data_IF_910869108607
#
_entry.id   IF_910869108607
#
_cell.length_a   1.000
_cell.length_b   1.000
_cell.length_c   1.000
_cell.angle_alpha   90.00
_cell.angle_beta   90.00
_cell.angle_gamma   90.00
#
_symmetry.space_group_name_H-M   'P 1'
#
loop_
_entity.id
_entity.type
_entity.pdbx_description
1 polymer ?
#
# COMPACT_ATOMS: atom_id res chain seq x y z
N UNK A 1 14.06 24.44 17.84
CA UNK A 1 12.19 23.57 18.86
C UNK A 1 11.20 24.58 18.36
N UNK A 2 11.29 25.47 18.20
CA UNK A 2 10.03 25.97 17.97
C UNK A 2 9.48 25.90 16.27
N UNK A 3 10.25 25.55 15.43
CA UNK A 3 9.92 25.27 14.23
C UNK A 3 9.55 23.99 14.04
N UNK A 4 9.67 22.38 14.84
CA UNK A 4 9.13 20.97 15.13
C UNK A 4 7.83 21.76 15.58
N UNK A 5 7.88 22.23 16.85
CA UNK A 5 6.51 22.50 17.51
C UNK A 5 5.40 22.80 16.28
N UNK A 6 5.96 23.38 15.47
CA UNK A 6 4.97 24.07 14.76
C UNK A 6 4.91 23.12 13.77
N UNK A 7 5.43 22.07 13.54
CA UNK A 7 5.56 20.96 12.40
C UNK A 7 4.51 20.10 12.85
N UNK A 8 4.95 19.52 14.46
CA UNK A 8 3.92 18.44 14.97
C UNK A 8 2.65 18.76 15.51
N UNK A 9 2.16 20.34 15.59
CA UNK A 9 0.43 20.80 15.70
C UNK A 9 0.24 20.93 14.18
N UNK A 10 1.11 21.13 12.99
CA UNK A 10 0.41 20.14 11.75
C UNK A 10 -0.05 19.20 11.41
N UNK A 11 1.12 18.38 12.05
CA UNK A 11 0.39 16.64 11.76
C UNK A 11 -0.64 16.47 12.83
N UNK A 12 -0.74 16.88 14.13
CA UNK A 12 -1.83 16.52 14.69
C UNK A 12 -3.08 16.85 13.92
N UNK A 13 -3.11 18.19 13.34
CA UNK A 13 -4.31 18.71 12.62
C UNK A 13 -4.52 18.15 11.41
N UNK A 14 -3.83 17.61 10.56
CA UNK A 14 -4.55 17.13 9.35
C UNK A 14 -3.64 15.82 8.89
N UNK A 15 -2.78 14.99 9.83
CA UNK A 15 -2.45 13.48 9.15
C UNK A 15 -3.27 13.04 10.66
N UNK A 16 -2.04 12.61 11.58
CA UNK A 16 -2.67 11.47 12.98
C UNK A 16 -2.39 12.39 13.94
N UNK A 17 -3.18 12.42 15.29
CA UNK A 17 -2.92 12.44 16.32
C UNK A 17 -1.78 12.09 16.81
N UNK A 18 -0.48 12.84 17.75
CA UNK A 18 0.59 13.01 18.06
C UNK A 18 0.04 12.93 20.03
N UNK A 19 0.54 12.02 20.47
CA UNK A 19 0.32 12.06 21.63
C UNK A 19 1.28 11.69 22.63
N UNK A 20 1.62 12.31 24.16
CA UNK A 20 2.54 11.69 25.26
C UNK A 20 1.97 10.81 26.37
N UNK A 21 2.84 9.48 25.98
CA UNK A 21 1.63 8.68 26.85
C UNK A 21 3.30 8.45 27.68
N UNK A 22 2.93 7.54 28.86
CA UNK A 22 3.94 7.62 29.75
C UNK A 22 5.09 6.10 30.09
N UNK A 23 4.66 5.15 28.64
CA UNK A 23 5.40 4.05 28.37
C UNK A 23 6.51 4.28 28.06
N UNK A 24 7.09 5.63 27.70
CA UNK A 24 8.75 5.92 27.19
C UNK A 24 9.43 4.76 26.36
N UNK A 25 8.14 4.25 25.42
CA UNK A 25 8.80 3.62 24.10
C UNK A 25 8.19 4.43 23.06
N UNK A 26 8.56 5.00 21.68
CA UNK A 26 8.34 5.85 20.67
C UNK A 26 7.23 4.54 19.72
N UNK A 27 6.09 4.75 19.55
CA UNK A 27 5.17 3.61 18.24
C UNK A 27 4.17 4.57 17.92
N UNK A 28 3.96 3.61 16.63
CA UNK A 28 2.32 4.04 15.98
C UNK A 28 1.35 2.88 16.21
N UNK A 29 0.38 3.09 16.71
CA UNK A 29 -0.25 2.44 16.88
C UNK A 29 -1.51 2.34 16.02
N UNK A 30 -1.63 1.15 14.89
CA UNK A 30 -2.25 1.03 13.84
C UNK A 30 -3.97 0.97 13.67
N UNK A 31 -3.88 0.38 15.53
CA UNK A 31 -6.10 0.32 15.65
C UNK A 31 -6.29 1.59 15.96
N UNK A 32 -5.46 2.37 16.66
CA UNK A 32 -5.81 3.62 16.93
C UNK A 32 -5.63 5.21 16.22
N UNK A 33 -4.85 4.15 15.24
CA UNK A 33 -4.36 5.41 14.15
C UNK A 33 -3.99 6.95 14.91
N UNK A 34 -2.93 6.54 15.94
CA UNK A 34 -1.89 7.19 16.74
C UNK A 34 -0.58 7.29 16.86
N UNK A 35 -0.26 8.32 17.11
CA UNK A 35 1.13 8.14 17.16
C UNK A 35 1.15 8.51 18.74
N UNK A 36 2.43 7.67 19.09
CA UNK A 36 2.47 7.77 21.00
C UNK A 36 4.19 7.86 21.22
N UNK A 37 4.61 9.18 21.76
CA UNK A 37 5.85 9.98 21.92
C UNK A 37 5.75 9.71 23.59
N UNK A 38 7.12 9.17 23.92
CA UNK A 38 7.67 9.79 25.24
C UNK A 38 8.23 11.33 25.18
N UNK A 39 7.85 12.43 26.52
CA UNK A 39 7.98 13.46 26.74
C UNK A 39 9.35 13.56 25.79
N UNK A 40 9.37 14.82 25.14
CA UNK A 40 11.02 15.21 24.95
C UNK A 40 11.97 15.42 25.44
N UNK A 41 11.49 15.93 27.10
CA UNK A 41 13.22 15.47 28.36
C UNK A 41 13.16 14.09 28.59
N UNK A 42 12.91 13.26 28.25
CA UNK A 42 13.00 11.90 28.22
C UNK A 42 14.38 11.33 27.71
N UNK A 43 14.59 12.04 26.51
CA UNK A 43 15.30 11.65 25.74
C UNK A 43 16.81 12.37 25.72
N UNK A 44 17.92 12.00 25.67
CA UNK A 44 19.18 12.74 25.97
C UNK A 44 19.79 13.71 24.92
N UNK A 45 19.31 13.72 23.39
CA UNK A 45 19.14 14.42 22.60
C UNK A 45 17.79 15.13 21.83
N UNK A 46 17.70 16.20 21.90
CA UNK A 46 16.66 16.77 21.15
C UNK A 46 16.18 16.35 19.43
N UNK A 47 17.00 16.16 19.07
CA UNK A 47 17.43 15.38 17.71
C UNK A 47 16.97 14.37 17.47
N UNK A 48 16.85 13.18 18.67
CA UNK A 48 16.65 11.96 19.12
C UNK A 48 15.56 11.69 18.82
N UNK A 49 14.70 12.75 20.17
CA UNK A 49 13.15 13.00 19.62
C UNK A 49 12.54 13.48 18.90
N UNK A 50 13.15 14.36 18.12
CA UNK A 50 12.44 15.15 16.86
C UNK A 50 12.48 14.04 15.88
N UNK A 51 13.73 12.51 15.09
CA UNK A 51 13.71 11.70 14.39
C UNK A 51 12.82 10.67 14.60
N UNK A 52 12.96 9.97 16.32
CA UNK A 52 11.93 8.81 16.57
C UNK A 52 10.13 9.58 16.11
N UNK A 53 9.98 10.87 16.69
CA UNK A 53 8.63 11.65 16.62
C UNK A 53 8.60 11.14 14.71
N UNK A 54 9.71 11.39 13.46
CA UNK A 54 9.07 11.41 12.26
C UNK A 54 9.21 9.97 12.08
N UNK A 55 9.96 9.10 12.59
CA UNK A 55 9.85 7.81 11.91
C UNK A 55 8.32 7.25 12.30
N UNK A 56 7.85 7.63 13.58
CA UNK A 56 6.42 7.39 13.83
C UNK A 56 5.27 8.20 12.93
N UNK A 57 5.48 9.00 12.28
CA UNK A 57 4.60 9.96 11.52
C UNK A 57 4.87 9.40 10.21
N UNK A 58 6.33 8.99 9.54
CA UNK A 58 5.77 8.19 8.27
C UNK A 58 5.28 6.76 8.65
N UNK A 59 5.38 6.12 9.78
CA UNK A 59 4.95 5.02 9.62
C UNK A 59 3.56 5.08 9.45
N UNK A 60 2.58 6.43 9.90
CA UNK A 60 1.19 6.85 10.09
C UNK A 60 0.69 6.99 8.50
N UNK A 61 1.42 7.36 7.69
CA UNK A 61 1.24 7.37 6.28
C UNK A 61 1.10 6.21 5.57
N UNK A 62 1.23 4.78 6.28
CA UNK A 62 1.05 3.98 5.49
C UNK A 62 -0.47 3.26 5.84
N UNK A 63 -0.69 3.78 6.73
CA UNK A 63 -2.26 3.16 7.38
C UNK A 63 -2.91 2.84 6.04
N UNK A 64 -3.77 1.25 6.07
CA UNK A 64 -4.75 1.60 5.53
C UNK A 64 -5.80 2.30 4.81
N UNK A 65 -6.11 3.45 5.70
CA UNK A 65 -6.95 4.20 5.13
C UNK A 65 -6.02 5.73 4.11
N UNK A 66 -5.08 5.71 4.43
CA UNK A 66 -3.84 6.56 3.23
C UNK A 66 -2.68 5.84 2.22
N UNK A 67 -2.17 5.35 2.50
CA UNK A 67 -1.13 5.12 1.59
C UNK A 67 -1.11 3.28 1.57
N UNK A 68 -2.06 2.96 2.53
CA UNK A 68 -1.67 1.62 2.75
C UNK A 68 -0.70 0.30 1.87
N UNK A 69 0.37 0.62 2.74
CA UNK A 69 1.53 0.24 2.40
C UNK A 69 1.60 -0.98 2.69
N UNK A 70 1.99 -2.01 2.09
CA UNK A 70 2.24 -3.49 2.41
C UNK A 70 2.67 -4.05 3.95
N UNK A 71 3.77 -3.24 4.29
CA UNK A 71 4.45 -3.34 5.62
C UNK A 71 3.33 -2.85 6.72
N UNK A 72 2.27 -2.55 6.62
CA UNK A 72 1.58 -1.68 7.05
C UNK A 72 0.00 -2.51 7.45
N UNK A 73 -0.41 -3.03 6.11
CA UNK A 73 -1.69 -3.62 6.35
C UNK A 73 -2.02 -4.91 6.10
N UNK A 74 -2.97 -5.36 7.00
CA UNK A 74 -3.37 -6.89 7.15
C UNK A 74 -4.29 -7.50 5.75
N UNK A 75 -3.24 -8.35 4.90
CA UNK A 75 -4.67 -8.71 3.77
C UNK A 75 -4.57 -9.73 4.33
N UNK A 76 -6.41 -9.92 3.60
CA UNK A 76 -7.40 -11.33 4.10
C UNK A 76 -7.05 -11.97 5.57
N UNK A 77 -6.80 -10.70 6.81
CA UNK A 77 -6.23 -10.98 7.92
C UNK A 77 -5.18 -11.83 8.50
N UNK A 78 -3.99 -11.80 7.37
CA UNK A 78 -3.08 -12.47 7.45
C UNK A 78 -2.15 -10.86 7.69
N UNK A 79 -0.99 -10.86 8.35
CA UNK A 79 -0.25 -10.20 8.96
C UNK A 79 0.99 -9.77 7.65
N UNK A 80 1.56 -8.60 7.34
CA UNK A 80 2.84 -8.69 6.47
C UNK A 80 3.42 -9.63 6.71
N UNK A 81 4.10 -9.90 5.33
CA UNK A 81 5.24 -10.90 5.21
C UNK A 81 6.51 -10.25 5.85
N UNK A 82 7.47 -11.16 6.09
CA UNK A 82 9.06 -10.41 6.88
C UNK A 82 9.29 -9.37 5.87
N UNK A 83 9.57 -9.85 4.58
CA UNK A 83 10.48 -8.64 3.55
C UNK A 83 9.47 -7.33 3.85
N UNK A 84 7.97 -7.50 3.27
CA UNK A 84 7.45 -6.26 3.79
C UNK A 84 7.70 -5.52 4.88
N UNK A 85 7.45 -6.48 5.95
CA UNK A 85 7.99 -5.58 7.26
C UNK A 85 9.57 -4.83 7.03
N UNK A 86 10.52 -5.44 6.50
CA UNK A 86 11.69 -4.84 6.28
C UNK A 86 11.86 -3.57 5.00
N UNK A 87 11.10 -3.81 4.16
CA UNK A 87 10.75 -2.81 3.33
C UNK A 87 10.27 -1.55 3.79
N UNK A 88 9.48 -1.61 4.80
CA UNK A 88 8.27 -0.98 5.91
C UNK A 88 9.39 -0.04 6.20
N UNK A 89 10.28 -1.10 7.22
CA UNK A 89 11.37 -0.33 8.13
C UNK A 89 12.16 0.20 7.10
N UNK A 90 12.35 0.09 6.29
CA UNK A 90 13.35 1.36 5.04
C UNK A 90 13.01 2.54 4.45
N UNK A 91 11.58 2.48 4.62
CA UNK A 91 10.94 3.35 3.87
C UNK A 91 10.57 4.34 4.91
N UNK A 92 10.30 4.38 6.78
CA UNK A 92 10.53 5.07 7.83
C UNK A 92 11.68 5.49 7.97
N UNK A 93 12.94 4.57 7.38
CA UNK A 93 13.83 5.51 8.09
C UNK A 93 14.63 6.66 6.87
N UNK A 94 14.32 6.35 5.50
CA UNK A 94 15.26 6.75 4.59
C UNK A 94 13.71 8.05 4.70
N UNK A 95 12.76 8.18 5.11
CA UNK A 95 11.72 8.96 4.63
C UNK A 95 12.15 10.50 5.42
N UNK A 96 12.19 9.52 6.91
CA UNK A 96 12.26 10.49 7.90
C UNK A 96 13.67 11.28 7.96
N UNK A 97 14.69 10.62 7.69
CA UNK A 97 15.92 10.91 7.45
C UNK A 97 16.19 11.99 6.46
N UNK A 98 15.10 11.76 5.06
CA UNK A 98 15.36 13.81 4.47
C UNK A 98 14.16 13.85 5.16
N UNK A 99 13.19 13.78 5.93
CA UNK A 99 12.38 15.13 6.63
C UNK A 99 13.55 15.75 7.96
N UNK A 100 14.41 14.97 8.28
CA UNK A 100 14.85 15.86 9.34
C UNK A 100 15.83 16.70 8.22
N UNK A 101 16.67 16.79 7.42
CA UNK A 101 17.89 17.28 6.75
C UNK A 101 16.36 18.05 6.32
N UNK A 102 15.20 18.30 5.53
CA UNK A 102 14.34 19.06 5.17
C UNK A 102 13.95 20.29 6.55
N UNK A 103 13.93 19.53 7.01
CA UNK A 103 14.15 20.56 8.65
C UNK A 103 15.22 21.36 9.53
N UNK A 104 16.45 21.28 8.37
CA UNK A 104 17.79 21.79 9.17
C UNK A 104 18.34 21.05 10.12
N UNK A 105 18.45 19.55 10.03
CA UNK A 105 18.35 18.64 11.49
C UNK A 105 19.14 17.82 10.97
N UNK A 106 20.50 17.27 11.63
CA UNK A 106 21.08 15.76 11.43
C UNK A 106 20.41 14.85 11.27
N UNK A 107 20.62 13.96 10.45
CA UNK A 107 19.38 12.89 10.35
C UNK A 107 20.78 11.70 11.02
N UNK A 108 20.38 10.79 11.65
CA UNK A 108 21.31 9.46 12.13
C UNK A 108 20.52 8.28 11.71
N UNK A 109 21.28 7.16 11.26
CA UNK A 109 21.13 5.86 11.24
C UNK A 109 21.55 5.37 12.82
N UNK A 110 20.45 5.02 13.55
CA UNK A 110 20.67 3.62 14.18
C UNK A 110 21.48 2.14 13.89
N UNK A 111 22.49 1.71 14.48
CA UNK A 111 23.09 0.75 14.83
C UNK A 111 22.22 -0.57 14.30
N UNK A 112 20.86 -0.34 14.14
CA UNK A 112 19.47 -1.92 13.87
C UNK A 112 19.37 -1.03 12.42
N UNK A 113 19.54 0.16 11.72
CA UNK A 113 19.37 0.51 10.87
C UNK A 113 20.08 0.53 9.73
N UNK A 114 21.39 0.84 10.18
CA UNK A 114 22.64 0.18 9.76
C UNK A 114 22.33 -1.33 8.56
N UNK A 115 22.11 -2.06 10.02
CA UNK A 115 22.17 -3.56 9.67
C UNK A 115 21.06 -3.64 8.62
N UNK A 116 20.09 -3.24 8.85
CA UNK A 116 18.73 -3.10 7.55
C UNK A 116 19.09 -2.90 6.30
N UNK A 117 20.19 -1.43 6.45
CA UNK A 117 20.93 -1.14 4.87
C UNK A 117 21.53 -2.08 4.37
N UNK A 118 22.06 -2.65 4.99
CA UNK A 118 23.50 -3.50 4.98
C UNK A 118 22.57 -4.68 4.15
N UNK A 119 21.29 -5.35 4.94
CA UNK A 119 20.69 -6.27 4.20
C UNK A 119 19.79 -5.86 2.83
N UNK A 120 19.31 -5.04 2.79
CA UNK A 120 18.65 -4.15 1.41
C UNK A 120 19.81 -3.72 0.26
N UNK A 121 21.29 -3.30 0.75
CA UNK A 121 22.44 -3.09 -0.45
C UNK A 121 22.36 -4.65 -0.95
N UNK A 122 22.69 -5.83 -0.35
CA UNK A 122 23.07 -7.13 -1.00
C UNK A 122 21.05 -7.60 -1.66
N UNK A 123 20.32 -7.43 -1.16
CA UNK A 123 18.80 -7.69 -2.12
C UNK A 123 18.62 -6.87 -3.20
N UNK A 124 19.34 -5.34 -3.20
CA UNK A 124 19.17 -4.66 -4.47
C UNK A 124 19.73 -5.11 -5.43
N UNK A 125 20.97 -5.55 -5.27
CA UNK A 125 22.05 -5.74 -5.81
C UNK A 125 21.49 -6.72 -7.13
N UNK A 126 20.50 -8.10 -6.16
CA UNK A 126 20.24 -8.75 -6.85
C UNK A 126 19.12 -8.49 -7.59
N UNK A 127 18.14 -7.52 -7.01
CA UNK A 127 16.78 -7.16 -7.98
C UNK A 127 16.61 -5.74 -7.85
N UNK A 128 16.80 -5.37 -8.78
CA UNK A 128 17.27 -3.49 -9.07
C UNK A 128 15.91 -3.22 -8.79
N UNK A 129 14.58 -3.82 -9.47
CA UNK A 129 13.47 -3.35 -9.53
C UNK A 129 12.64 -2.83 -7.87
N UNK A 130 13.63 -3.70 -7.11
CA UNK A 130 13.24 -3.38 -5.63
C UNK A 130 13.47 -1.13 -5.41
N UNK A 131 13.89 -1.00 -5.89
CA UNK A 131 14.52 0.35 -5.95
C UNK A 131 13.22 1.30 -6.17
N UNK A 132 12.79 1.17 -7.67
CA UNK A 132 11.37 1.76 -8.02
C UNK A 132 10.45 1.89 -6.91
N UNK A 133 10.14 0.66 -6.00
CA UNK A 133 9.00 0.25 -5.33
C UNK A 133 9.38 1.29 -3.98
N UNK A 134 10.69 0.96 -3.64
CA UNK A 134 11.11 2.22 -2.35
C UNK A 134 11.13 3.22 -2.31
N UNK A 135 11.63 4.20 -3.59
CA UNK A 135 11.48 5.40 -4.22
C UNK A 135 10.13 5.60 -4.01
N UNK A 136 8.99 5.05 -5.00
CA UNK A 136 7.84 5.35 -4.90
C UNK A 136 7.36 5.52 -3.18
N UNK A 137 7.40 4.62 -2.39
CA UNK A 137 6.64 4.59 -1.36
C UNK A 137 7.39 5.52 -0.29
N UNK A 138 8.49 5.85 -0.56
CA UNK A 138 9.14 6.86 0.61
C UNK A 138 8.85 8.18 -0.36
N UNK A 139 8.66 8.42 -1.68
CA UNK A 139 8.40 9.78 -1.91
C UNK A 139 7.17 9.95 -1.71
N UNK A 140 6.25 8.93 -2.27
CA UNK A 140 4.35 9.16 -1.10
C UNK A 140 4.27 9.47 0.26
N UNK A 141 4.88 8.92 1.13
CA UNK A 141 5.02 9.28 2.38
C UNK A 141 5.70 10.69 2.70
N UNK A 142 6.87 11.23 1.75
CA UNK A 142 7.39 12.77 2.27
C UNK A 142 5.90 13.48 2.00
N UNK A 143 5.28 12.98 0.26
CA UNK A 143 4.29 13.88 -0.01
C UNK A 143 3.44 14.10 0.49
N UNK A 144 2.89 13.31 1.28
CA UNK A 144 1.44 13.22 2.05
C UNK A 144 1.60 13.62 3.55
N UNK A 145 3.24 14.11 3.95
CA UNK A 145 3.65 14.74 5.14
C UNK A 145 3.75 16.30 4.64
N UNK A 146 3.98 16.66 3.59
CA UNK A 146 4.55 18.25 2.98
C UNK A 146 3.41 18.97 2.75
N UNK A 147 2.02 17.75 2.60
CA UNK A 147 0.77 18.32 2.62
C UNK A 147 0.16 18.46 3.36
N UNK A 148 0.15 17.61 4.75
CA UNK A 148 -0.24 17.81 6.01
C UNK A 148 0.33 18.99 6.58
N UNK A 149 1.58 19.49 6.13
CA UNK A 149 2.14 20.30 6.91
C UNK A 149 2.11 21.77 6.71
N UNK A 150 1.54 21.86 5.15
CA UNK A 150 0.80 23.20 4.13
C UNK A 150 -0.75 23.12 4.84
N UNK A 151 -1.55 22.41 5.10
CA UNK A 151 -2.81 22.58 5.35
C UNK A 151 -3.24 22.03 4.17
N UNK A 152 -2.76 21.39 3.08
CA UNK A 152 -3.35 21.04 1.94
C UNK A 152 -4.30 19.73 1.76
N UNK A 153 -5.65 19.55 1.31
CA UNK A 153 -5.98 18.45 0.99
C UNK A 153 -5.23 16.96 0.47
N UNK A 154 -5.41 16.26 1.03
CA UNK A 154 -4.72 14.65 0.60
C UNK A 154 -5.37 14.03 0.22
N UNK A 155 -5.40 13.71 -1.07
CA UNK A 155 -6.41 12.46 -1.69
C UNK A 155 -5.14 10.95 -2.02
N UNK A 156 -5.98 10.12 -1.33
CA UNK A 156 -5.23 8.81 -1.73
C UNK A 156 -5.95 8.32 -2.66
N UNK A 157 -4.73 7.64 -3.42
CA UNK A 157 -4.98 6.63 -4.10
C UNK A 157 -5.86 5.24 -3.60
N UNK A 158 -6.04 5.11 -2.74
CA UNK A 158 -6.77 3.87 -2.47
C UNK A 158 -8.36 4.94 -2.50
N UNK A 159 -8.09 5.39 -1.98
CA UNK A 159 -10.00 6.68 -2.35
C UNK A 159 -10.02 6.97 -3.69
N UNK A 160 -9.11 7.37 -4.31
CA UNK A 160 -9.38 7.74 -5.95
C UNK A 160 -9.75 6.53 -6.74
N UNK A 161 -9.27 4.91 -6.13
CA UNK A 161 -9.53 4.30 -6.85
C UNK A 161 -10.97 3.96 -6.50
N UNK A 162 -11.39 3.92 -5.08
CA UNK A 162 -12.80 4.18 -4.88
C UNK A 162 -13.95 4.76 -5.61
N UNK A 163 -13.17 6.20 -5.69
CA UNK A 163 -14.03 7.06 -6.45
C UNK A 163 -14.01 6.59 -7.69
N UNK A 164 -13.11 6.50 -8.78
CA UNK A 164 -12.78 6.04 -9.69
C UNK A 164 -13.58 4.69 -10.60
N UNK A 165 -13.66 3.79 -9.09
CA UNK A 165 -14.48 2.76 -9.35
C UNK A 165 -15.85 2.96 -9.53
N UNK A 166 -16.73 3.88 -8.67
CA UNK A 166 -17.95 4.60 -8.30
C UNK A 166 -18.14 5.43 -10.18
N UNK A 167 -16.67 6.08 -10.59
CA UNK A 167 -17.14 6.53 -11.76
C UNK A 167 -16.84 5.96 -12.74
N UNK A 168 -15.79 5.24 -12.54
CA UNK A 168 -15.54 4.16 -14.42
C UNK A 168 -17.14 3.16 -14.20
N UNK A 169 -17.96 2.93 -13.42
CA UNK A 169 -18.89 2.65 -13.54
C UNK A 169 -20.18 3.39 -14.78
N UNK A 170 -19.56 4.59 -15.42
CA UNK A 170 -19.76 5.52 -16.49
C UNK A 170 -18.81 4.56 -17.56
N UNK A 171 -17.40 4.80 -17.65
CA UNK A 171 -16.43 4.34 -18.22
C UNK A 171 -15.46 3.11 -17.99
N UNK A 172 -16.08 2.54 -18.54
CA UNK A 172 -15.37 1.33 -18.46
C UNK A 172 -14.43 1.31 -20.12
N UNK A 173 -13.54 0.78 -20.03
CA UNK A 173 -12.66 0.36 -21.45
C UNK A 173 -13.39 -0.30 -22.11
N UNK A 174 -13.51 0.36 -23.25
CA UNK A 174 -14.36 -0.30 -24.13
C UNK A 174 -13.85 -1.60 -25.28
N UNK A 175 -12.79 -1.97 -24.45
CA UNK A 175 -12.27 -3.56 -24.84
C UNK A 175 -13.35 -4.64 -23.85
N UNK A 176 -14.58 -4.62 -24.88
CA UNK A 176 -14.86 -6.44 -24.13
C UNK A 176 -15.18 -7.08 -25.38
N UNK A 177 -15.17 -8.06 -25.25
CA UNK A 177 -15.25 -9.27 -26.62
C UNK A 177 -16.77 -9.33 -26.62
N UNK A 178 -17.63 -9.92 -27.54
CA UNK A 178 -19.27 -10.43 -27.29
C UNK A 178 -18.56 -11.44 -27.20
N UNK A 179 -19.42 -12.32 -26.43
CA UNK A 179 -19.15 -13.86 -26.06
C UNK A 179 -19.04 -14.91 -27.31
N UNK A 180 -19.66 -14.67 -28.16
CA UNK A 180 -19.52 -15.02 -29.94
C UNK A 180 -18.19 -14.66 -30.07
N UNK A 181 -17.32 -13.67 -29.60
CA UNK A 181 -16.10 -13.11 -30.36
C UNK A 181 -14.70 -14.06 -29.53
N UNK A 182 -15.17 -14.86 -28.32
CA UNK A 182 -14.24 -15.69 -27.29
C UNK A 182 -13.82 -16.61 -27.95
N UNK A 183 -14.89 -17.51 -28.59
CA UNK A 183 -14.72 -19.35 -29.07
C UNK A 183 -13.87 -18.95 -30.41
N UNK A 184 -13.39 -17.82 -30.92
CA UNK A 184 -12.61 -17.49 -31.98
C UNK A 184 -11.17 -16.79 -31.06
N UNK A 185 -10.94 -16.79 -29.79
CA UNK A 185 -9.70 -15.98 -29.58
C UNK A 185 -8.20 -17.44 -29.17
N UNK A 186 -7.29 -16.75 -29.92
CA UNK A 186 -6.44 -17.56 -30.26
C UNK A 186 -5.41 -18.24 -28.74
N UNK A 187 -5.62 -17.71 -27.34
CA UNK A 187 -4.86 -17.91 -26.65
C UNK A 187 -4.93 -19.61 -25.82
N UNK A 188 -5.34 -20.36 -26.80
CA UNK A 188 -5.69 -21.76 -26.13
C UNK A 188 -4.56 -21.88 -25.13
N UNK A 189 -3.64 -21.77 -25.86
CA UNK A 189 -2.03 -22.23 -25.40
C UNK A 189 -1.44 -21.10 -24.18
N UNK A 190 -1.95 -19.74 -23.64
CA UNK A 190 -1.46 -19.49 -22.65
C UNK A 190 -2.26 -19.28 -21.26
N UNK A 191 -1.54 -19.03 -20.38
CA UNK A 191 -1.77 -19.56 -18.98
C UNK A 191 -2.35 -18.39 -18.42
N UNK A 192 -2.88 -17.31 -18.74
CA UNK A 192 -3.57 -16.32 -18.82
C UNK A 192 -5.33 -16.61 -18.55
N UNK A 193 -5.73 -16.11 -17.47
CA UNK A 193 -6.80 -15.88 -17.71
C UNK A 193 -7.61 -14.80 -18.09
N UNK A 194 -8.86 -14.85 -19.41
CA UNK A 194 -9.40 -14.24 -19.88
C UNK A 194 -10.41 -13.46 -19.34
N UNK A 195 -11.01 -12.56 -19.00
CA UNK A 195 -12.33 -11.97 -18.34
C UNK A 195 -12.93 -11.11 -19.57
N UNK A 196 -13.97 -11.28 -19.88
CA UNK A 196 -14.93 -10.36 -20.10
C UNK A 196 -16.24 -10.04 -19.83
N UNK A 197 -16.25 -8.48 -20.01
CA UNK A 197 -17.53 -8.06 -19.37
C UNK A 197 -18.32 -7.44 -20.28
N UNK A 198 -19.93 -7.63 -20.20
CA UNK A 198 -20.59 -7.26 -20.50
C UNK A 198 -21.36 -6.16 -19.27
N UNK A 199 -21.10 -5.01 -19.69
CA UNK A 199 -21.16 -4.02 -18.88
C UNK A 199 -23.30 -3.74 -18.61
N UNK A 200 -23.76 -3.85 -19.76
CA UNK A 200 -24.62 -3.68 -19.88
C UNK A 200 -26.02 -4.71 -18.88
N UNK A 201 -25.33 -6.14 -19.16
CA UNK A 201 -25.85 -7.04 -18.80
C UNK A 201 -25.59 -7.57 -17.33
N UNK A 202 -24.33 -6.30 -16.60
CA UNK A 202 -23.35 -6.53 -15.46
C UNK A 202 -23.13 -8.29 -15.11
N UNK A 203 -22.88 -8.62 -16.53
CA UNK A 203 -22.07 -10.08 -16.06
C UNK A 203 -20.89 -9.95 -16.59
N UNK A 204 -20.08 -11.21 -15.96
CA UNK A 204 -18.45 -11.27 -16.65
C UNK A 204 -18.58 -12.74 -16.71
N UNK A 205 -17.79 -13.04 -18.29
CA UNK A 205 -17.42 -14.01 -18.81
C UNK A 205 -15.78 -14.63 -18.12
N UNK A 206 -15.68 -15.51 -17.24
CA UNK A 206 -14.03 -15.94 -17.19
C UNK A 206 -13.73 -16.97 -17.80
N UNK A 207 -12.98 -16.74 -18.68
CA UNK A 207 -12.46 -18.07 -19.42
C UNK A 207 -11.21 -18.49 -18.48
N UNK A 208 -10.61 -19.82 -18.87
CA UNK A 208 -9.93 -20.47 -17.81
C UNK A 208 -8.52 -20.69 -18.67
N UNK A 209 -7.79 -21.37 -18.36
CA UNK A 209 -6.16 -21.20 -19.22
C UNK A 209 -6.20 -22.51 -19.54
N UNK A 210 -5.67 -22.80 -20.48
CA UNK A 210 -5.35 -24.04 -21.20
C UNK A 210 -5.17 -25.20 -19.84
N UNK A 211 -5.74 -26.32 -19.70
CA UNK A 211 -5.33 -27.58 -18.88
C UNK A 211 -5.95 -26.46 -17.34
N UNK A 212 -6.80 -25.79 -16.96
CA UNK A 212 -7.68 -25.82 -15.99
C UNK A 212 -9.16 -26.95 -16.00
N UNK A 213 -9.29 -27.21 -15.05
CA UNK A 213 -10.70 -27.55 -15.35
C UNK A 213 -11.71 -27.18 -14.83
N UNK A 214 -12.76 -26.66 -14.45
CA UNK A 214 -13.82 -26.46 -13.91
C UNK A 214 -14.22 -27.55 -12.89
N UNK A 215 -14.03 -28.87 -12.85
CA UNK A 215 -14.24 -29.87 -12.42
C UNK A 215 -13.79 -30.31 -10.98
N UNK A 216 -12.52 -29.86 -10.96
CA UNK A 216 -11.74 -29.70 -9.79
C UNK A 216 -11.92 -28.51 -8.54
N UNK A 217 -11.70 -29.38 -7.62
CA UNK A 217 -11.90 -27.76 -6.33
C UNK A 217 -10.73 -26.89 -6.75
N UNK A 218 -11.28 -25.73 -7.67
CA UNK A 218 -11.03 -24.34 -7.30
C UNK A 218 -9.44 -23.81 -7.19
N UNK A 219 -8.30 -24.52 -7.81
CA UNK A 219 -7.03 -23.92 -7.72
C UNK A 219 -6.44 -23.99 -9.05
N UNK A 220 -7.30 -22.79 -9.43
CA UNK A 220 -6.41 -21.68 -10.78
C UNK A 220 -4.82 -21.68 -10.32
N UNK A 221 -3.50 -21.45 -10.44
CA UNK A 221 -2.42 -21.09 -9.91
C UNK A 221 -2.25 -19.97 -9.65
N UNK A 222 -2.67 -19.52 -8.27
CA UNK A 222 -2.83 -18.04 -8.11
C UNK A 222 -4.04 -17.76 -7.60
N UNK A 223 -4.98 -18.37 -8.15
CA UNK A 223 -6.35 -17.33 -7.81
C UNK A 223 -7.49 -18.74 -8.20
N UNK A 224 -8.02 -18.79 -7.28
CA UNK A 224 -9.30 -19.34 -7.05
C UNK A 224 -10.32 -18.67 -7.29
N UNK A 225 -11.70 -19.65 -8.06
CA UNK A 225 -12.78 -18.91 -8.95
C UNK A 225 -13.47 -18.01 -7.53
N UNK A 226 -13.85 -18.56 -6.62
CA UNK A 226 -14.29 -17.87 -5.48
C UNK A 226 -13.57 -16.32 -5.41
N UNK A 227 -12.53 -15.83 -5.24
CA UNK A 227 -11.50 -14.79 -5.22
C UNK A 227 -11.87 -13.92 -6.60
N UNK A 228 -12.13 -14.33 -7.81
CA UNK A 228 -12.41 -13.82 -8.69
C UNK A 228 -13.66 -13.52 -8.65
N UNK A 229 -14.48 -14.43 -8.28
CA UNK A 229 -16.15 -13.68 -8.42
C UNK A 229 -16.28 -12.96 -7.14
N UNK A 230 -15.55 -12.69 -6.13
CA UNK A 230 -15.81 -11.49 -5.21
C UNK A 230 -15.49 -10.66 -5.87
N UNK A 231 -13.78 -10.29 -6.60
CA UNK A 231 -13.18 -9.38 -6.90
C UNK A 231 -14.44 -8.67 -8.05
N UNK A 232 -14.86 -9.41 -9.39
CA UNK A 232 -16.11 -8.85 -10.14
C UNK A 232 -17.16 -8.33 -9.10
N UNK A 233 -17.77 -9.10 -8.19
CA UNK A 233 -19.01 -8.49 -7.56
C UNK A 233 -18.27 -7.27 -6.99
N UNK A 234 -17.37 -6.83 -6.75
CA UNK A 234 -16.87 -5.30 -6.02
C UNK A 234 -17.19 -4.26 -7.28
N UNK A 235 -16.73 -4.92 -8.40
CA UNK A 235 -16.68 -3.93 -9.55
C UNK A 235 -17.99 -3.90 -10.51
N UNK A 236 -19.16 -3.76 -9.57
CA UNK A 236 -20.90 -3.97 -9.41
C UNK A 236 -20.72 -5.63 -10.49
N UNK A 237 -20.44 -5.98 -10.63
CA UNK A 237 -21.15 -7.78 -11.61
C UNK A 237 -21.58 -8.57 -10.71
N UNK A 238 -22.96 -8.89 -11.39
CA UNK A 238 -24.06 -9.48 -10.66
C UNK A 238 -23.81 -10.98 -10.96
N UNK A 239 -22.97 -10.92 -12.15
CA UNK A 239 -23.42 -12.62 -12.84
C UNK A 239 -21.93 -12.98 -13.26
N UNK A 240 -21.59 -13.66 -12.93
CA UNK A 240 -19.73 -14.26 -13.28
C UNK A 240 -20.68 -15.62 -13.58
N UNK A 241 -19.78 -16.24 -14.87
CA UNK A 241 -19.80 -17.26 -15.52
C UNK A 241 -17.91 -17.87 -16.04
N UNK A 242 -17.68 -19.33 -15.79
CA UNK A 242 -16.66 -19.67 -15.61
C UNK A 242 -16.84 -20.57 -16.82
N UNK A 243 -15.93 -20.62 -17.83
CA UNK A 243 -15.47 -21.78 -18.94
C UNK A 243 -14.22 -22.19 -19.30
N UNK A 244 -14.17 -23.13 -19.42
CA UNK A 244 -12.76 -24.02 -19.78
C UNK A 244 -12.24 -23.55 -21.58
N UNK A 245 -11.44 -23.17 -21.33
CA UNK A 245 -10.82 -22.98 -22.93
C UNK A 245 -11.06 -23.36 -24.09
N UNK A 246 -11.91 -25.17 -24.35
CA UNK A 246 -11.99 -25.86 -24.66
C UNK A 246 -13.90 -25.69 -25.19
N UNK A 247 -14.22 -24.77 -24.37
CA UNK A 247 -15.58 -24.67 -25.08
C UNK A 247 -16.59 -25.12 -23.92
#
# INVERSE_FOLDING_TARGET
>A
HGRFNGFLQKMRDNLVPVRSDGSGIPHYETDKDAVYMPRQRDFEHYNDYVQEALRQIVSATGHQQRLAREGMVMKNGMAPSEDALKQERLVVEVASGIKMLELGLPARLSDESLKLVEYWNRELKENPCLIDALESDVNNALEVIRKAEKGEKIEYATLRNRRQTSDMKEQLPKHYFVADEIKQHPNKDDKTIVIVIDPAKKSADVILPAGASLDVDNEIPGMNKARIGRALRREGIESVRFFNPDG
#
